data_IF_219523643047
#
_entry.id   IF_219523643047
#
_cell.length_a   1.000
_cell.length_b   1.000
_cell.length_c   1.000
_cell.angle_alpha   90.00
_cell.angle_beta   90.00
_cell.angle_gamma   90.00
#
_symmetry.space_group_name_H-M   'P 1'
#
loop_
_entity.id
_entity.type
_entity.pdbx_description
1 polymer ?
#
# COMPACT_ATOMS: atom_id res chain seq x y z
N UNK A 1 -14.87 30.18 34.73
CA UNK A 1 -13.78 28.97 34.42
C UNK A 1 -14.23 28.29 33.19
N UNK A 2 -15.23 28.19 33.05
CA UNK A 2 -15.61 27.63 31.98
C UNK A 2 -14.72 28.04 30.88
N UNK A 3 -14.78 28.65 30.26
CA UNK A 3 -13.61 29.42 29.14
C UNK A 3 -12.34 29.25 28.36
N UNK A 4 -11.70 29.10 29.96
CA UNK A 4 -9.61 28.92 29.73
C UNK A 4 -10.20 26.94 29.41
N UNK A 5 -10.99 26.30 30.18
CA UNK A 5 -11.29 24.45 29.67
C UNK A 5 -11.30 24.09 28.24
N UNK A 6 -12.38 24.86 27.44
CA UNK A 6 -12.67 24.99 26.10
C UNK A 6 -11.45 25.59 25.07
N UNK A 7 -10.79 26.08 25.40
CA UNK A 7 -9.73 26.79 24.78
C UNK A 7 -8.75 26.33 24.92
N UNK A 8 -8.24 25.67 26.07
CA UNK A 8 -6.77 23.91 26.42
C UNK A 8 -7.53 23.07 25.48
N UNK A 9 -8.70 22.72 25.42
CA UNK A 9 -9.11 21.82 24.77
C UNK A 9 -8.59 21.64 23.34
N UNK A 10 -9.40 23.18 22.89
CA UNK A 10 -9.19 23.04 21.58
C UNK A 10 -7.61 23.30 20.83
N UNK A 11 -6.63 24.11 21.68
CA UNK A 11 -5.05 23.90 21.59
C UNK A 11 -4.79 22.58 21.68
N UNK A 12 -5.15 21.69 22.32
CA UNK A 12 -4.66 20.52 22.49
C UNK A 12 -4.97 19.67 21.54
N UNK A 13 -5.84 19.38 21.25
CA UNK A 13 -6.46 18.91 19.29
C UNK A 13 -5.42 19.54 18.26
N UNK A 14 -5.62 20.52 18.21
CA UNK A 14 -4.73 21.99 17.41
C UNK A 14 -3.17 21.01 17.37
N UNK A 15 -2.86 20.70 18.44
CA UNK A 15 -1.25 20.28 19.06
C UNK A 15 -1.24 18.51 18.49
N UNK A 16 -1.99 17.60 18.49
CA UNK A 16 -1.95 16.41 18.46
C UNK A 16 -1.95 16.09 16.82
N UNK A 17 -3.15 17.30 15.80
CA UNK A 17 -3.30 16.83 14.82
C UNK A 17 -1.81 17.56 14.32
N UNK A 18 -1.78 18.62 14.20
CA UNK A 18 -0.43 19.45 13.59
C UNK A 18 0.89 18.50 14.01
N UNK A 19 1.38 17.82 15.23
CA UNK A 19 2.06 17.04 15.39
C UNK A 19 2.19 15.58 14.68
N UNK A 20 0.65 14.87 14.94
CA UNK A 20 0.43 13.96 13.73
C UNK A 20 0.58 14.08 12.10
N UNK A 21 0.32 15.54 11.92
CA UNK A 21 0.94 16.13 10.18
C UNK A 21 1.99 16.00 10.04
N UNK A 22 2.73 16.58 10.64
CA UNK A 22 4.37 16.62 10.60
C UNK A 22 4.87 14.94 10.65
N UNK A 23 4.73 14.35 11.49
CA UNK A 23 5.15 12.69 11.74
C UNK A 23 4.98 12.40 10.16
N UNK A 24 3.68 12.20 9.73
CA UNK A 24 3.04 11.67 8.53
C UNK A 24 4.32 12.35 7.22
N UNK A 25 3.60 13.67 7.44
CA UNK A 25 4.55 14.32 6.29
C UNK A 25 6.21 14.02 6.48
N UNK A 26 6.67 13.57 7.33
CA UNK A 26 8.15 13.33 7.24
C UNK A 26 8.25 11.97 6.55
N UNK A 27 7.30 10.93 7.69
CA UNK A 27 8.01 9.62 6.97
C UNK A 27 7.66 9.56 5.53
N UNK A 28 6.47 10.20 5.10
CA UNK A 28 6.16 10.64 3.26
C UNK A 28 7.21 10.85 3.01
N UNK A 29 8.01 11.52 3.45
CA UNK A 29 9.22 12.27 2.38
C UNK A 29 10.07 11.70 2.45
N UNK A 30 10.49 10.90 3.68
CA UNK A 30 12.03 9.58 4.03
C UNK A 30 11.26 8.25 2.91
N UNK A 31 9.91 8.13 3.08
CA UNK A 31 9.81 7.35 1.95
C UNK A 31 9.93 7.33 0.51
N UNK A 32 9.65 8.85 0.01
CA UNK A 32 10.57 8.67 -1.07
C UNK A 32 11.51 9.14 -1.54
N UNK A 33 12.41 9.30 -0.66
CA UNK A 33 13.92 9.50 -0.85
C UNK A 33 14.29 8.26 -1.10
N UNK A 34 13.65 7.35 -0.07
CA UNK A 34 14.26 5.93 -0.01
C UNK A 34 13.76 4.80 -1.40
N UNK A 35 12.85 4.97 -2.08
CA UNK A 35 12.20 4.82 -3.42
C UNK A 35 13.50 4.97 -4.69
N UNK A 36 13.71 6.38 -4.44
CA UNK A 36 14.35 7.41 -5.40
C UNK A 36 15.24 6.62 -5.33
N UNK A 37 16.27 6.41 -3.60
CA UNK A 37 17.77 5.83 -4.02
C UNK A 37 17.69 4.40 -4.49
N UNK A 38 16.27 3.46 -4.16
CA UNK A 38 16.41 2.58 -4.68
C UNK A 38 16.44 2.59 -6.22
N UNK A 39 15.24 3.45 -6.72
CA UNK A 39 15.92 3.33 -8.30
C UNK A 39 17.05 3.60 -9.13
N UNK A 40 17.68 4.75 -7.90
CA UNK A 40 19.17 5.45 -8.25
C UNK A 40 20.35 4.50 -8.31
N UNK A 41 20.39 4.21 -7.04
CA UNK A 41 21.70 2.91 -6.75
C UNK A 41 21.42 1.76 -6.78
N UNK A 42 19.93 0.89 -6.53
CA UNK A 42 20.37 -0.11 -6.36
C UNK A 42 19.78 -0.95 -7.63
N UNK A 43 20.76 -2.36 -8.20
CA UNK A 43 20.95 -2.54 -9.28
C UNK A 43 19.85 -3.51 -9.35
N UNK A 44 18.89 -3.27 -10.68
CA UNK A 44 17.52 -4.25 -10.99
C UNK A 44 18.12 -5.68 -10.72
N UNK A 45 17.85 -6.50 -9.77
CA UNK A 45 17.85 -8.17 -9.85
C UNK A 45 17.07 -8.58 -11.06
N UNK A 46 16.36 -8.74 -11.81
CA UNK A 46 15.51 -9.52 -12.84
C UNK A 46 14.69 -8.52 -13.58
N UNK A 47 14.33 -8.91 -14.84
CA UNK A 47 12.95 -8.55 -15.27
C UNK A 47 11.32 -8.56 -15.29
N UNK A 48 10.65 -7.91 -15.22
CA UNK A 48 9.13 -8.21 -15.33
C UNK A 48 8.97 -9.15 -16.09
N UNK A 49 8.53 -10.83 -16.13
CA UNK A 49 7.63 -11.29 -16.97
C UNK A 49 6.61 -11.60 -17.48
N UNK A 50 5.98 -11.76 -18.95
CA UNK A 50 4.71 -11.55 -19.63
C UNK A 50 3.85 -12.16 -18.47
N UNK A 51 3.91 -13.20 -17.80
CA UNK A 51 2.86 -13.28 -16.55
C UNK A 51 2.80 -12.47 -15.45
N UNK A 52 3.66 -11.86 -15.18
CA UNK A 52 3.68 -11.05 -13.75
C UNK A 52 2.80 -10.00 -14.78
N UNK A 53 3.02 -9.31 -15.50
CA UNK A 53 2.60 -7.94 -16.38
C UNK A 53 1.05 -8.21 -16.52
N UNK A 54 0.76 -9.63 -17.17
CA UNK A 54 -0.92 -9.42 -17.19
C UNK A 54 -1.18 -9.66 -16.26
N UNK A 55 -0.94 -10.19 -14.78
CA UNK A 55 -1.73 -9.88 -13.61
C UNK A 55 -1.86 -8.85 -12.86
N UNK A 56 -0.27 -7.74 -13.10
CA UNK A 56 -0.86 -6.19 -12.59
C UNK A 56 -1.76 -6.06 -13.45
N UNK A 57 -1.81 -6.42 -14.87
CA UNK A 57 -2.90 -5.52 -15.37
C UNK A 57 -4.55 -5.83 -15.02
N UNK A 58 -4.56 -7.86 -14.60
CA UNK A 58 -6.07 -7.88 -14.24
C UNK A 58 -5.96 -7.29 -13.02
N UNK A 59 -5.16 -7.14 -11.75
CA UNK A 59 -5.68 -6.19 -10.57
C UNK A 59 -5.72 -4.99 -10.99
N UNK A 60 -4.85 -4.36 -12.02
CA UNK A 60 -5.11 -2.69 -12.26
C UNK A 60 -6.91 -2.70 -12.85
N UNK A 61 -7.22 -3.60 -13.59
CA UNK A 61 -8.38 -3.52 -14.32
C UNK A 61 -9.38 -3.96 -13.15
N UNK A 62 -9.09 -4.99 -12.23
CA UNK A 62 -10.13 -5.18 -10.94
C UNK A 62 -10.61 -3.88 -10.18
N UNK A 63 -9.47 -3.12 -10.01
CA UNK A 63 -9.20 -1.73 -9.30
C UNK A 63 -9.67 -0.82 -9.65
N UNK A 64 -9.40 -0.62 -11.11
CA UNK A 64 -9.75 0.66 -11.82
C UNK A 64 -11.40 0.57 -12.74
N UNK A 65 -12.07 -0.76 -12.36
CA UNK A 65 -14.02 -0.74 -11.59
C UNK A 65 -14.48 -0.40 -10.94
N UNK A 66 -13.80 0.00 -9.31
CA UNK A 66 -13.62 0.44 -8.22
C UNK A 66 -13.30 2.08 -8.33
N UNK A 67 -12.17 1.98 -8.72
CA UNK A 67 -11.51 3.88 -8.76
C UNK A 67 -10.76 3.65 -9.70
N UNK A 68 -10.30 4.57 -10.68
CA UNK A 68 -9.34 4.63 -11.56
C UNK A 68 -8.15 5.15 -11.41
N UNK A 69 -8.65 5.88 -9.77
CA UNK A 69 -7.02 6.24 -9.49
C UNK A 69 -6.41 5.28 -8.88
N UNK A 70 -7.05 4.18 -7.95
CA UNK A 70 -6.55 3.51 -7.36
C UNK A 70 -6.24 2.15 -8.05
N UNK A 71 -6.55 1.49 -9.63
CA UNK A 71 -5.96 1.18 -10.08
C UNK A 71 -4.53 1.62 -10.73
N UNK A 72 -4.57 2.92 -11.13
CA UNK A 72 -2.93 3.49 -11.76
C UNK A 72 -1.90 2.98 -10.44
N UNK A 73 -1.99 2.91 -9.48
CA UNK A 73 -1.12 2.50 -8.29
C UNK A 73 -0.37 1.23 -9.10
N UNK A 74 -0.70 0.44 -9.42
CA UNK A 74 -0.32 -1.10 -9.37
C UNK A 74 0.33 -1.24 -11.55
N UNK A 75 0.40 0.07 -11.58
CA UNK A 75 1.45 0.51 -13.05
C UNK A 75 2.79 0.55 -12.68
N UNK A 76 3.68 -0.41 -12.93
CA UNK A 76 5.07 -0.17 -12.87
C UNK A 76 5.57 0.71 -13.82
N UNK A 77 6.50 1.61 -13.60
CA UNK A 77 7.21 2.60 -14.22
C UNK A 77 7.81 2.01 -15.32
N UNK A 78 8.78 1.09 -15.23
CA UNK A 78 9.73 0.57 -15.81
C UNK A 78 9.67 -1.12 -15.70
N UNK A 79 10.03 -2.17 -16.46
CA UNK A 79 10.26 -3.45 -16.49
C UNK A 79 11.56 -3.87 -15.29
N UNK A 80 11.83 -3.27 -14.40
CA UNK A 80 12.49 -3.83 -13.47
C UNK A 80 12.23 -4.23 -12.22
N UNK A 81 12.76 -5.41 -11.82
CA UNK A 81 12.59 -5.52 -10.64
C UNK A 81 13.78 -5.84 -9.84
N UNK A 82 13.19 -5.10 -8.46
CA UNK A 82 14.25 -4.46 -7.37
C UNK A 82 14.21 -5.93 -6.06
N UNK A 83 15.24 -6.14 -5.56
CA UNK A 83 15.02 -6.93 -4.60
C UNK A 83 15.26 -5.83 -3.40
N UNK A 84 14.31 -5.95 -2.10
CA UNK A 84 14.15 -4.87 -1.05
C UNK A 84 13.86 -6.10 -0.14
N UNK A 85 15.01 -5.34 1.18
CA UNK A 85 15.28 -6.65 2.18
C UNK A 85 14.85 -5.27 3.31
N UNK A 86 13.76 -5.66 4.27
CA UNK A 86 13.74 -4.62 5.58
C UNK A 86 12.57 -4.63 6.41
N UNK A 87 13.04 -4.53 7.26
CA UNK A 87 11.92 -4.73 8.38
C UNK A 87 10.74 -3.78 8.16
N UNK A 88 9.82 -4.40 8.45
CA UNK A 88 8.04 -3.88 8.13
C UNK A 88 7.96 -2.47 9.04
N UNK A 89 7.62 -1.35 8.70
CA UNK A 89 7.44 -0.13 9.06
C UNK A 89 5.79 0.11 8.58
N UNK A 90 5.25 0.62 8.99
CA UNK A 90 3.89 1.16 9.54
C UNK A 90 4.04 2.86 9.57
N UNK A 91 3.49 3.62 8.58
CA UNK A 91 3.04 5.10 9.35
C UNK A 91 1.39 5.44 8.14
N UNK A 92 0.83 5.77 9.30
CA UNK A 92 -0.74 6.77 8.81
C UNK A 92 -1.45 7.84 9.41
N UNK A 93 -2.07 8.22 8.89
CA UNK A 93 -3.08 8.92 9.77
C UNK A 93 -4.50 8.42 10.37
N UNK A 94 -4.05 7.95 11.23
CA UNK A 94 -5.93 7.95 12.16
C UNK A 94 -6.02 8.64 12.10
N UNK A 95 -6.93 9.42 11.35
CA UNK A 95 -8.45 10.91 11.66
C UNK A 95 -9.69 10.03 12.05
N UNK A 96 -10.45 10.49 12.59
CA UNK A 96 -12.18 10.16 12.65
C UNK A 96 -12.68 10.13 11.50
N UNK A 97 -12.07 10.65 10.61
CA UNK A 97 -12.72 10.87 9.07
C UNK A 97 -11.84 10.32 8.21
N UNK A 98 -11.03 9.34 8.08
CA UNK A 98 -10.33 8.82 7.47
C UNK A 98 -8.80 7.72 8.08
N UNK A 99 -8.75 6.38 7.91
CA UNK A 99 -8.10 5.38 7.94
C UNK A 99 -6.70 5.68 6.71
N UNK A 100 -5.95 5.89 6.92
CA UNK A 100 -4.76 5.90 5.50
C UNK A 100 -3.64 5.29 6.23
N UNK A 101 -3.37 4.39 6.21
CA UNK A 101 -2.03 3.57 6.65
C UNK A 101 -1.52 3.24 5.41
N UNK A 102 -0.02 3.58 5.49
CA UNK A 102 0.85 2.94 4.08
C UNK A 102 1.85 1.77 5.13
N UNK A 103 2.05 0.89 3.93
CA UNK A 103 3.04 -0.51 5.04
C UNK A 103 4.44 0.37 3.94
N UNK A 104 5.35 0.00 4.89
CA UNK A 104 6.71 0.29 4.24
C UNK A 104 7.57 -1.06 4.40
N UNK A 105 8.44 -1.38 4.07
CA UNK A 105 9.34 -2.77 3.89
C UNK A 105 10.89 -1.44 3.62
N UNK A 106 11.75 -1.42 4.50
CA UNK A 106 13.25 -0.38 4.85
C UNK A 106 12.88 1.36 4.19
N UNK A 107 11.67 1.38 5.03
CA UNK A 107 11.09 2.90 4.48
C UNK A 107 10.60 3.14 3.19
N UNK A 108 10.59 2.19 2.22
CA UNK A 108 10.11 2.60 1.15
C UNK A 108 8.56 1.98 1.01
N UNK A 109 7.79 3.00 0.66
CA UNK A 109 6.42 2.55 0.71
C UNK A 109 6.04 1.75 -0.40
N UNK A 110 5.36 0.42 0.17
CA UNK A 110 4.96 -0.21 -0.59
C UNK A 110 3.48 -0.80 -0.85
N UNK A 111 2.90 -1.23 -1.93
CA UNK A 111 1.90 -1.60 -2.31
C UNK A 111 1.38 -3.08 -2.74
N UNK A 112 0.75 -4.01 -1.90
CA UNK A 112 0.53 -5.38 -2.25
C UNK A 112 -0.64 -5.62 -3.24
N UNK A 113 -0.34 -6.51 -3.73
CA UNK A 113 -1.38 -7.01 -4.57
C UNK A 113 -2.27 -7.82 -3.87
N UNK A 114 -3.20 -8.39 -4.47
CA UNK A 114 -4.63 -8.92 -3.10
C UNK A 114 -3.63 -10.21 -3.02
N UNK A 115 -3.10 -10.94 -1.55
CA UNK A 115 -3.36 -12.03 -1.04
C UNK A 115 -2.04 -11.72 -0.30
N UNK A 116 -0.85 -10.97 -1.01
CA UNK A 116 0.42 -11.01 -0.27
C UNK A 116 0.68 -10.60 1.01
N UNK A 117 -0.26 -9.59 1.36
CA UNK A 117 0.14 -8.60 3.10
C UNK A 117 -0.17 -9.89 4.15
N UNK A 118 -0.58 -11.05 3.50
CA UNK A 118 -0.62 -12.21 4.59
C UNK A 118 0.31 -12.75 4.70
N UNK A 119 1.37 -12.75 3.75
CA UNK A 119 3.06 -13.48 4.22
C UNK A 119 3.95 -12.51 4.67
N UNK A 120 3.32 -11.26 5.45
CA UNK A 120 4.20 -10.17 6.09
C UNK A 120 4.57 -10.97 7.49
N UNK A 121 5.90 -11.13 8.06
CA UNK A 121 6.74 -11.49 9.09
C UNK A 121 6.99 -10.10 9.77
N UNK A 122 7.20 -10.79 10.97
CA UNK A 122 7.27 -9.55 12.00
C UNK A 122 8.14 -8.86 12.32
N UNK A 123 9.56 -9.38 11.62
CA UNK A 123 10.82 -9.56 11.71
C UNK A 123 12.02 -8.81 10.11
N UNK A 124 12.77 -9.30 9.27
CA UNK A 124 13.02 -8.78 8.19
C UNK A 124 12.41 -9.46 7.38
N UNK A 125 11.98 -8.91 5.99
CA UNK A 125 11.27 -9.60 4.88
C UNK A 125 12.21 -9.16 3.86
N UNK A 126 12.06 -9.74 2.89
CA UNK A 126 12.23 -10.10 1.63
C UNK A 126 11.24 -9.81 0.41
N UNK A 127 11.71 -8.74 -0.39
CA UNK A 127 10.65 -8.50 -1.54
C UNK A 127 11.15 -8.40 -2.95
N UNK A 128 10.66 -8.88 -3.48
CA UNK A 128 10.71 -8.35 -5.04
C UNK A 128 9.97 -7.14 -5.29
N UNK A 129 10.15 -6.22 -5.55
CA UNK A 129 9.60 -5.27 -6.12
C UNK A 129 9.57 -4.66 -7.65
N UNK A 130 8.46 -4.06 -8.06
CA UNK A 130 8.79 -3.54 -9.11
C UNK A 130 8.31 -1.56 -9.28
N UNK A 131 9.00 -0.52 -9.20
CA UNK A 131 9.03 0.91 -8.98
C UNK A 131 7.71 1.40 -10.02
N UNK A 132 6.97 1.62 -8.88
CA UNK A 132 5.54 2.51 -9.61
C UNK A 132 5.86 3.69 -9.47
N UNK A 133 5.15 5.14 -9.38
CA UNK A 133 5.21 6.42 -9.80
C UNK A 133 5.39 7.09 -7.74
N UNK A 134 4.88 6.33 -7.46
CA UNK A 134 4.80 7.04 -5.85
C UNK A 134 5.19 5.84 -4.64
N UNK A 135 5.70 4.55 -5.05
CA UNK A 135 5.52 3.80 -4.11
C UNK A 135 6.23 2.56 -5.04
N UNK A 136 6.27 1.08 -4.34
CA UNK A 136 7.36 0.29 -4.77
C UNK A 136 6.06 -1.44 -4.74
N UNK A 137 6.20 -1.84 -5.75
CA UNK A 137 4.61 -2.97 -5.95
C UNK A 137 5.47 -3.78 -5.81
N UNK A 138 5.15 -4.50 -4.71
CA UNK A 138 5.42 -6.23 -3.97
C UNK A 138 5.14 -7.37 -5.04
N UNK A 139 5.70 -7.80 -5.76
CA UNK A 139 5.61 -9.02 -6.96
C UNK A 139 5.94 -10.30 -5.96
N UNK A 140 6.81 -10.46 -5.08
CA UNK A 140 7.08 -11.94 -4.08
C UNK A 140 7.44 -11.26 -2.72
N UNK A 141 7.30 -11.77 -2.03
CA UNK A 141 7.25 -11.40 -0.84
C UNK A 141 7.74 -12.65 0.66
N UNK A 142 9.07 -12.79 1.00
CA UNK A 142 9.43 -14.22 1.67
C UNK A 142 9.36 -15.53 0.75
N UNK A 143 10.23 -15.54 -0.27
CA UNK A 143 9.89 -16.15 -1.43
C UNK A 143 8.50 -17.23 -1.56
N UNK A 144 7.51 -16.38 -1.45
CA UNK A 144 6.21 -16.32 -1.92
C UNK A 144 5.84 -15.60 -2.98
N UNK A 145 5.69 -15.84 -4.28
CA UNK A 145 5.63 -15.41 -5.37
C UNK A 145 4.26 -14.55 -5.53
N UNK A 146 3.75 -14.26 -6.28
CA UNK A 146 2.35 -13.98 -6.75
C UNK A 146 2.65 -15.17 -7.86
N UNK A 147 1.39 -16.04 -7.30
CA UNK A 147 0.93 -17.39 -7.71
C UNK A 147 0.71 -16.88 -9.71
N UNK A 148 0.67 -17.41 -10.32
CA UNK A 148 0.18 -17.35 -11.55
C UNK A 148 -1.48 -17.39 -11.25
N UNK A 149 -2.35 -16.39 -12.07
CA UNK A 149 -3.76 -16.55 -11.95
C UNK A 149 -4.10 -17.98 -12.23
N UNK A 150 -4.54 -18.64 -11.32
CA UNK A 150 -5.04 -19.91 -11.17
C UNK A 150 -6.65 -19.68 -12.01
N UNK A 151 -6.72 -19.51 -13.45
CA UNK A 151 -8.08 -19.46 -13.92
C UNK A 151 -9.41 -20.05 -13.52
N UNK A 152 -9.38 -20.88 -12.44
CA UNK A 152 -10.51 -20.90 -11.49
C UNK A 152 -10.79 -20.63 -10.09
N UNK A 153 -10.22 -19.95 -9.95
CA UNK A 153 -10.46 -19.77 -7.96
C UNK A 153 -10.32 -18.47 -8.01
N UNK A 154 -11.39 -17.68 -8.73
CA UNK A 154 -11.93 -16.49 -8.13
C UNK A 154 -12.34 -16.59 -6.57
N UNK A 155 -11.47 -16.20 -5.54
CA UNK A 155 -11.65 -16.97 -4.47
C UNK A 155 -13.03 -16.62 -3.89
N UNK A 156 -14.12 -17.30 -3.78
CA UNK A 156 -15.29 -17.32 -3.11
C UNK A 156 -15.66 -16.14 -1.95
N UNK A 157 -14.59 -16.29 -1.02
CA UNK A 157 -14.12 -15.29 0.08
C UNK A 157 -14.31 -13.62 -0.59
N UNK A 158 -13.63 -13.03 -1.79
CA UNK A 158 -13.91 -12.10 -2.49
C UNK A 158 -14.88 -11.75 -3.18
N UNK A 159 -15.83 -12.93 -3.63
CA UNK A 159 -17.03 -12.69 -4.28
C UNK A 159 -18.39 -12.12 -2.74
N UNK A 160 -18.04 -12.94 -1.85
CA UNK A 160 -18.79 -12.67 -0.35
C UNK A 160 -18.48 -11.69 0.35
N UNK A 161 -17.20 -11.46 0.26
CA UNK A 161 -16.81 -9.70 0.78
C UNK A 161 -17.35 -8.30 -0.14
N UNK A 162 -17.42 -8.91 -1.48
CA UNK A 162 -18.20 -7.69 -2.36
C UNK A 162 -19.76 -7.95 -2.08
N UNK A 163 -20.01 -8.99 -2.63
CA UNK A 163 -21.98 -9.00 -1.68
C UNK A 163 -22.24 -8.12 -0.33
N UNK A 164 -21.26 -8.81 0.46
CA UNK A 164 -21.77 -7.91 1.45
C UNK A 164 -21.32 -6.16 1.85
N UNK A 165 -20.46 -5.87 0.99
CA UNK A 165 -20.68 -4.34 0.64
C UNK A 165 -21.23 -3.94 0.22
N UNK A 166 -21.91 -4.74 -0.99
CA UNK A 166 -23.34 -4.21 -1.73
C UNK A 166 -24.36 -4.44 -0.99
N UNK A 167 -24.48 -5.69 0.14
CA UNK A 167 -25.90 -4.99 0.90
C UNK A 167 -26.16 -4.12 1.74
N UNK A 168 -24.40 -4.13 2.32
CA UNK A 168 -24.44 -2.85 3.10
C UNK A 168 -24.81 -1.27 2.46
N UNK A 169 -24.82 -1.15 0.87
CA UNK A 169 -24.49 0.24 0.26
C UNK A 169 -26.24 -0.04 0.12
N UNK A 170 -27.45 -1.13 -0.07
CA UNK A 170 -28.42 -1.10 -0.36
C UNK A 170 -29.31 -0.65 0.90
N UNK A 171 -29.03 -0.96 2.20
CA UNK A 171 -30.06 -0.38 3.20
C UNK A 171 -30.17 1.31 3.84
N UNK A 172 -29.38 2.03 2.97
CA UNK A 172 -28.93 3.53 3.34
C UNK A 172 -29.96 4.29 2.38
N UNK A 173 -30.77 3.51 1.28
CA UNK A 173 -31.77 4.71 0.68
C UNK A 173 -33.49 4.28 0.97
#
# INVERSE_FOLDING_TARGET
>A
MAGYINLFFITAIAAVTFGSAIYFFGKLLGSRMALQDLEQWAKPHRTLTSTEKLRLMADYDALSKIDKKTGSLLIPKNDNVYLLEGKIGGFGLETTAAKLQKITIDNVAVEFPTGLSEYLQPGVNVAEVAISKSHAIVLSLNSVFLDPPQSKHVAPELVAALQRLQLSRSKVS
#
